data_IF_596533691243
#
_entry.id   IF_596533691243
#
_cell.length_a   1.000
_cell.length_b   1.000
_cell.length_c   1.000
_cell.angle_alpha   90.00
_cell.angle_beta   90.00
_cell.angle_gamma   90.00
#
_symmetry.space_group_name_H-M   'P 1'
#
loop_
_entity.id
_entity.type
_entity.pdbx_description
1 polymer ?
#
# COMPACT_ATOMS: atom_id res chain seq x y z
N UNK A 1 -3.61 -77.69 0.05
CA UNK A 1 -2.73 -76.88 0.86
C UNK A 1 -2.41 -75.47 0.05
N UNK A 2 -3.86 -74.56 0.35
CA UNK A 2 -4.39 -73.72 -0.42
C UNK A 2 -3.19 -72.04 -0.16
N UNK A 3 -2.14 -71.71 -0.38
CA UNK A 3 -1.50 -70.34 -0.25
C UNK A 3 -2.49 -69.04 -0.33
N UNK A 4 -2.71 -68.48 0.58
CA UNK A 4 -3.21 -67.25 0.42
C UNK A 4 -2.49 -65.72 0.08
N UNK A 5 -2.48 -65.28 -1.21
CA UNK A 5 -1.71 -64.27 -1.19
C UNK A 5 -2.53 -62.95 -1.11
N UNK A 6 -1.54 -62.05 -0.04
CA UNK A 6 -2.01 -60.92 0.88
C UNK A 6 -1.29 -59.81 -0.24
N UNK A 7 -2.49 -59.74 -0.89
CA UNK A 7 -2.01 -58.21 -1.70
C UNK A 7 -2.33 -56.91 -0.58
N UNK A 8 -0.98 -56.48 -0.45
CA UNK A 8 -0.45 -54.66 0.29
C UNK A 8 -0.72 -53.70 -0.42
N UNK A 9 -1.78 -53.38 -0.73
CA UNK A 9 -2.60 -52.02 -1.19
C UNK A 9 -1.58 -50.53 -0.72
N UNK A 10 -0.05 -50.11 -1.27
CA UNK A 10 0.31 -49.11 -0.54
C UNK A 10 -0.77 -47.71 -0.90
N UNK A 11 -1.36 -47.37 -0.73
CA UNK A 11 -1.96 -46.08 -0.98
C UNK A 11 -1.29 -44.87 -0.95
N UNK A 12 -0.24 -44.17 -1.98
CA UNK A 12 0.00 -43.09 -1.86
C UNK A 12 -0.75 -41.76 -1.57
N UNK A 13 -0.93 -41.26 -0.33
CA UNK A 13 -1.17 -39.67 -0.14
C UNK A 13 -0.61 -38.97 -0.71
N UNK A 14 -0.88 -38.32 -1.84
CA UNK A 14 -0.22 -37.28 -2.41
C UNK A 14 -1.10 -35.64 -1.68
N UNK A 15 -0.05 -35.40 -0.82
CA UNK A 15 -0.10 -34.12 -0.17
C UNK A 15 0.15 -33.28 -1.53
N UNK A 16 -1.00 -32.65 -1.97
CA UNK A 16 -1.15 -31.44 -2.66
C UNK A 16 -0.88 -30.47 -2.12
N UNK A 17 0.45 -29.92 -1.76
CA UNK A 17 0.42 -28.41 -1.31
C UNK A 17 0.23 -27.77 -2.07
N UNK A 18 -1.13 -26.88 -1.93
CA UNK A 18 -1.88 -25.56 -2.36
C UNK A 18 -1.04 -24.72 -2.25
N UNK A 19 -0.47 -24.29 -3.43
CA UNK A 19 0.41 -22.95 -3.76
C UNK A 19 -0.92 -21.82 -2.92
N UNK A 20 -0.44 -21.33 -1.91
CA UNK A 20 -1.62 -20.05 -1.54
C UNK A 20 -1.64 -19.23 -2.41
N UNK A 21 -2.49 -18.63 -3.11
CA UNK A 21 -2.54 -17.26 -4.26
C UNK A 21 -1.88 -15.92 -3.90
N UNK A 22 -1.48 -15.88 -4.23
CA UNK A 22 -0.26 -14.29 -3.98
C UNK A 22 -1.45 -13.27 -3.81
N UNK A 23 -1.58 -12.83 -2.26
CA UNK A 23 -2.36 -11.97 -1.68
C UNK A 23 -1.94 -10.69 -1.28
N UNK A 24 -2.89 -9.42 -1.41
CA UNK A 24 -2.11 -8.16 -0.89
C UNK A 24 -2.53 -8.10 0.65
N UNK A 25 -3.40 -8.97 1.19
CA UNK A 25 -3.61 -8.99 2.94
C UNK A 25 -2.37 -9.50 3.19
N UNK A 26 -1.83 -8.83 4.27
CA UNK A 26 -0.84 -9.45 5.10
C UNK A 26 -0.50 -8.14 5.70
N UNK A 27 0.97 -8.47 6.47
CA UNK A 27 1.65 -7.45 7.01
C UNK A 27 2.99 -7.86 6.43
N UNK A 28 3.53 -6.17 6.06
CA UNK A 28 4.85 -5.99 4.85
C UNK A 28 5.67 -5.36 5.33
N UNK A 29 7.31 -5.41 5.69
CA UNK A 29 8.08 -4.71 5.87
C UNK A 29 8.91 -4.50 5.02
N UNK A 30 9.22 -2.47 4.82
CA UNK A 30 9.81 -1.88 4.46
C UNK A 30 11.76 -2.69 4.14
N UNK A 31 11.76 -3.07 2.77
CA UNK A 31 13.37 -3.23 2.75
C UNK A 31 13.96 -2.87 1.30
N UNK A 32 13.24 -1.80 0.90
CA UNK A 32 13.93 -0.30 0.34
C UNK A 32 12.40 1.22 0.19
N UNK A 33 13.61 2.00 -0.17
CA UNK A 33 12.55 2.93 -0.13
C UNK A 33 13.78 4.46 -1.30
N UNK A 34 12.70 5.27 -2.15
CA UNK A 34 13.63 6.04 -2.56
C UNK A 34 13.97 6.94 -1.96
N UNK A 35 14.83 7.78 -2.00
CA UNK A 35 15.47 8.97 -1.13
C UNK A 35 14.02 9.99 -1.42
N UNK A 36 13.39 10.39 -0.71
CA UNK A 36 11.87 11.03 -0.14
C UNK A 36 12.46 12.46 -0.56
N UNK A 37 13.43 12.70 0.42
CA UNK A 37 13.82 14.01 0.32
C UNK A 37 14.22 14.85 -0.86
N UNK A 38 15.41 14.19 -1.58
CA UNK A 38 15.91 14.56 -2.76
C UNK A 38 14.42 14.90 -3.48
N UNK A 39 13.46 13.69 -3.59
CA UNK A 39 11.94 13.98 -4.38
C UNK A 39 11.36 15.14 -4.15
N UNK A 40 11.45 14.93 -2.85
CA UNK A 40 10.79 16.57 -2.24
C UNK A 40 11.53 17.85 -2.75
N UNK A 41 12.61 17.87 -2.36
CA UNK A 41 13.72 18.80 -3.13
C UNK A 41 13.09 18.90 -4.53
N UNK A 42 13.44 18.29 -5.36
CA UNK A 42 12.98 18.25 -6.89
C UNK A 42 11.79 18.69 -7.27
N UNK A 43 10.52 18.39 -6.16
CA UNK A 43 9.34 18.89 -6.51
C UNK A 43 9.25 20.74 -6.01
N UNK A 44 9.97 20.99 -5.02
CA UNK A 44 9.87 21.47 -4.58
C UNK A 44 10.62 23.34 -5.58
N UNK A 45 11.42 22.48 -5.76
CA UNK A 45 13.17 23.88 -6.18
C UNK A 45 12.66 24.93 -7.07
N UNK A 46 11.26 25.17 -7.69
CA UNK A 46 10.85 25.81 -8.83
C UNK A 46 9.66 27.03 -8.26
N UNK A 47 9.41 26.74 -6.64
CA UNK A 47 9.09 27.77 -6.04
C UNK A 47 9.56 28.69 -5.29
N UNK A 48 8.72 29.91 -5.19
CA UNK A 48 9.79 31.04 -4.79
C UNK A 48 9.80 30.69 -3.35
N UNK A 49 11.13 31.66 -2.67
CA UNK A 49 11.98 31.44 -1.78
C UNK A 49 11.40 31.50 -0.05
N UNK A 50 10.81 31.88 -0.16
CA UNK A 50 9.67 32.38 1.13
C UNK A 50 8.78 31.05 1.06
N UNK A 51 8.02 30.34 0.07
CA UNK A 51 7.28 29.66 0.25
C UNK A 51 7.77 28.14 0.23
N UNK A 52 8.92 27.66 -0.44
CA UNK A 52 9.98 26.57 -0.98
C UNK A 52 9.76 26.52 0.53
N UNK A 53 10.72 26.97 1.63
CA UNK A 53 10.80 25.90 3.09
C UNK A 53 9.34 25.78 3.46
N UNK A 54 8.49 26.26 3.51
CA UNK A 54 7.19 25.70 4.28
C UNK A 54 6.63 24.73 3.41
N UNK A 55 6.69 24.67 2.08
CA UNK A 55 6.33 23.28 1.30
C UNK A 55 7.04 22.04 1.74
N UNK A 56 8.27 22.54 1.89
CA UNK A 56 9.89 21.15 2.29
C UNK A 56 9.06 20.93 3.63
N UNK A 57 8.85 21.67 4.70
CA UNK A 57 8.75 20.88 5.28
C UNK A 57 7.22 20.34 6.19
N UNK A 58 5.91 20.52 5.69
CA UNK A 58 4.86 20.37 5.45
C UNK A 58 4.84 19.44 4.62
N UNK A 59 5.96 18.81 3.88
CA UNK A 59 5.56 17.35 2.92
C UNK A 59 6.84 16.77 3.50
N UNK A 60 7.79 17.30 4.02
CA UNK A 60 8.99 16.30 4.99
C UNK A 60 8.06 15.36 5.90
N UNK A 61 7.02 16.47 6.81
CA UNK A 61 6.46 15.55 7.88
C UNK A 61 4.95 14.89 7.56
N UNK A 62 4.78 14.49 5.79
CA UNK A 62 3.27 13.94 5.60
C UNK A 62 3.54 12.96 5.28
N UNK A 63 4.66 12.66 4.67
CA UNK A 63 5.37 11.86 3.42
C UNK A 63 6.47 10.92 4.30
N UNK A 64 6.79 10.22 5.47
CA UNK A 64 7.57 9.72 6.22
C UNK A 64 7.99 8.11 4.79
N UNK A 65 9.42 7.71 4.99
CA UNK A 65 9.36 6.19 4.57
C UNK A 65 9.13 5.16 5.86
N UNK A 66 7.65 4.95 5.06
CA UNK A 66 6.69 3.97 6.36
C UNK A 66 7.78 2.86 6.81
N UNK A 67 7.76 2.21 7.89
CA UNK A 67 8.46 1.14 8.12
C UNK A 67 7.74 -0.30 7.51
N UNK A 68 6.37 -0.33 7.83
CA UNK A 68 5.53 -1.33 7.80
C UNK A 68 4.22 -0.74 7.35
N UNK A 69 3.54 -1.82 6.71
CA UNK A 69 1.96 -1.65 5.99
C UNK A 69 1.64 -2.66 6.20
N UNK A 70 0.20 -2.62 6.54
CA UNK A 70 -0.68 -4.09 6.81
C UNK A 70 -1.79 -3.69 6.07
N UNK A 71 -2.33 -4.20 5.43
CA UNK A 71 -3.56 -4.31 4.52
C UNK A 71 -4.04 -5.46 4.77
N UNK A 72 -5.40 -5.65 4.92
CA UNK A 72 -6.77 -6.36 4.80
C UNK A 72 -7.74 -5.67 3.88
N UNK A 73 -7.81 -6.73 2.90
CA UNK A 73 -9.38 -6.86 1.91
C UNK A 73 -10.48 -7.89 2.24
N UNK A 74 -11.62 -7.70 2.30
CA UNK A 74 -12.49 -8.10 2.52
C UNK A 74 -13.61 -7.66 1.70
N UNK A 75 -14.79 -8.45 1.54
CA UNK A 75 -16.16 -7.89 0.70
C UNK A 75 -16.19 -6.80 1.43
N UNK A 76 -16.60 -6.41 2.85
CA UNK A 76 -16.89 -5.22 3.61
C UNK A 76 -16.38 -4.45 3.19
N UNK A 77 -15.05 -4.51 3.22
CA UNK A 77 -14.08 -3.34 3.89
C UNK A 77 -12.62 -3.82 3.04
N UNK A 78 -11.75 -2.34 2.71
CA UNK A 78 -10.51 -2.78 3.12
C UNK A 78 -10.00 -1.69 3.73
N UNK A 79 -9.22 -1.97 5.00
CA UNK A 79 -7.92 -1.91 5.67
C UNK A 79 -6.85 -1.42 5.47
N UNK A 80 -6.20 0.08 5.52
CA UNK A 80 -4.44 0.08 5.25
C UNK A 80 -4.15 0.53 6.60
N UNK A 81 -3.35 0.45 7.07
CA UNK A 81 -2.32 0.63 8.25
C UNK A 81 -0.99 0.93 8.34
N UNK A 82 -0.63 1.61 7.92
CA UNK A 82 0.94 2.45 7.84
C UNK A 82 1.81 2.97 9.22
N UNK A 83 3.06 1.91 9.47
CA UNK A 83 3.36 1.89 10.89
C UNK A 83 2.38 1.91 11.71
N UNK A 84 2.74 2.77 13.09
CA UNK A 84 1.58 2.80 14.44
C UNK A 84 0.85 4.21 14.06
N UNK A 85 0.03 3.86 12.97
CA UNK A 85 -0.52 5.32 12.75
C UNK A 85 -1.91 4.53 12.98
N UNK A 86 -3.04 5.54 12.82
CA UNK A 86 -4.34 5.19 12.51
C UNK A 86 -5.01 4.58 11.39
N UNK A 87 -5.30 2.85 11.89
CA UNK A 87 -5.82 2.66 10.26
C UNK A 87 -6.76 2.94 9.55
N UNK A 88 -6.53 3.12 8.43
CA UNK A 88 -7.88 3.83 7.61
C UNK A 88 -8.69 2.77 6.82
N UNK A 89 -10.02 2.63 7.31
CA UNK A 89 -11.08 2.33 6.66
C UNK A 89 -11.88 2.85 5.52
N UNK A 90 -11.90 1.56 4.69
CA UNK A 90 -12.62 2.35 3.44
C UNK A 90 -13.54 1.15 2.60
N UNK A 91 -14.59 1.73 1.80
CA UNK A 91 -15.22 0.84 1.26
C UNK A 91 -14.71 0.03 0.53
N UNK A 92 -15.25 -0.73 -0.08
CA UNK A 92 -15.16 -2.03 -1.20
C UNK A 92 -15.04 -1.32 -2.65
N UNK A 93 -14.59 -1.38 -3.60
CA UNK A 93 -15.44 -1.07 -5.25
C UNK A 93 -15.08 0.56 -5.26
N UNK A 94 -14.00 1.22 -4.64
CA UNK A 94 -13.73 2.67 -5.43
C UNK A 94 -14.93 2.95 -4.76
N UNK A 95 -15.75 3.02 -4.11
CA UNK A 95 -16.56 4.06 -3.35
C UNK A 95 -15.61 4.64 -2.02
N UNK A 96 -16.17 6.48 -2.40
CA UNK A 96 -15.80 7.18 -1.09
C UNK A 96 -16.38 7.12 -0.27
N UNK A 97 -15.17 7.51 1.00
CA UNK A 97 -15.75 7.51 2.48
C UNK A 97 -14.89 8.96 2.90
N UNK A 98 -15.49 9.66 4.05
CA UNK A 98 -15.29 10.53 4.77
C UNK A 98 -14.30 9.92 5.80
N UNK A 99 -13.08 10.28 6.02
CA UNK A 99 -12.03 10.43 6.93
C UNK A 99 -10.76 11.48 6.81
N UNK A 100 -10.99 11.43 8.24
CA UNK A 100 -10.19 12.65 9.30
C UNK A 100 -8.95 12.03 9.70
N UNK A 101 -7.77 13.02 9.19
CA UNK A 101 -6.13 12.46 9.78
C UNK A 101 -5.81 13.11 11.01
N UNK A 102 -5.32 12.49 11.53
CA UNK A 102 -5.10 12.99 12.70
C UNK A 102 -4.93 14.00 13.83
N UNK A 103 -4.19 15.05 12.38
CA UNK A 103 -3.90 16.28 12.09
C UNK A 103 -5.99 17.25 12.12
N UNK A 104 -6.62 16.55 11.68
CA UNK A 104 -7.49 17.13 11.83
C UNK A 104 -8.51 17.71 10.48
N UNK A 105 -7.31 17.28 9.47
CA UNK A 105 -7.05 17.20 8.44
C UNK A 105 -8.58 16.22 7.64
N UNK A 106 -9.39 16.89 6.81
CA UNK A 106 -11.03 15.79 6.47
C UNK A 106 -10.12 15.18 5.13
N UNK A 107 -10.57 14.34 4.27
CA UNK A 107 -10.46 14.07 3.25
C UNK A 107 -11.76 13.00 2.42
N UNK A 108 -12.15 12.88 1.39
CA UNK A 108 -12.53 11.96 0.89
C UNK A 108 -11.57 10.73 0.79
N UNK A 109 -12.02 9.43 1.12
CA UNK A 109 -10.69 8.14 0.88
C UNK A 109 -11.49 7.03 0.16
N UNK A 110 -10.86 6.38 -0.59
CA UNK A 110 -11.52 5.49 -1.32
C UNK A 110 -10.17 4.22 -1.65
N UNK A 111 -10.93 3.12 -2.11
CA UNK A 111 -10.02 1.98 -2.26
C UNK A 111 -10.76 1.20 -3.37
N UNK A 112 -9.60 0.71 -4.12
CA UNK A 112 -9.98 -0.01 -5.34
C UNK A 112 -9.11 -1.10 -5.31
N UNK A 113 -9.34 -2.39 -5.01
CA UNK A 113 -8.84 -3.54 -5.55
C UNK A 113 -8.83 -4.18 -6.65
N UNK A 114 -7.56 -4.98 -7.25
CA UNK A 114 -7.31 -5.68 -8.22
C UNK A 114 -6.56 -6.80 -8.12
N UNK A 115 -6.56 -8.35 -8.72
CA UNK A 115 -5.77 -8.85 -8.51
C UNK A 115 -4.76 -8.98 -7.34
N UNK A 116 -3.80 -7.88 -8.41
CA UNK A 116 -2.27 -7.97 -7.71
C UNK A 116 -2.31 -6.20 -7.57
N UNK A 117 -3.27 -5.95 -7.22
CA UNK A 117 -2.84 -4.13 -6.95
C UNK A 117 -3.89 -3.26 -6.23
N UNK A 118 -3.45 -2.84 -4.87
CA UNK A 118 -5.17 -1.89 -4.39
C UNK A 118 -4.38 0.07 -4.82
N UNK A 119 -5.38 0.42 -5.54
CA UNK A 119 -5.24 2.43 -5.38
C UNK A 119 -6.12 2.54 -4.38
N UNK A 120 -5.19 2.96 -3.84
CA UNK A 120 -6.06 4.28 -2.18
C UNK A 120 -5.95 5.53 -2.92
N UNK A 121 -6.92 5.86 -2.86
CA UNK A 121 -6.92 8.24 -3.43
C UNK A 121 -7.49 8.90 -1.99
N UNK A 122 -6.80 9.95 -1.45
CA UNK A 122 -7.37 10.56 -0.59
C UNK A 122 -7.65 12.18 -1.38
N UNK A 123 -8.79 12.74 -0.96
CA UNK A 123 -9.35 14.34 -1.52
C UNK A 123 -9.38 14.88 -0.76
N UNK A 124 -9.29 15.91 -1.01
CA UNK A 124 -9.57 17.12 -0.04
C UNK A 124 -9.50 18.75 -1.12
N UNK A 125 -9.62 19.86 -0.90
CA UNK A 125 -9.68 21.03 -1.89
C UNK A 125 -8.11 21.07 -1.69
N UNK A 126 -7.46 20.79 -1.04
CA UNK A 126 -6.08 21.56 -1.29
C UNK A 126 -5.19 20.38 -1.98
N UNK A 127 -6.16 19.45 -2.55
CA UNK A 127 -4.97 18.66 -3.45
C UNK A 127 -5.56 16.92 -3.39
N UNK A 128 -4.57 16.24 -3.66
CA UNK A 128 -4.98 14.59 -3.95
C UNK A 128 -3.60 13.77 -3.42
N UNK A 129 -4.22 12.77 -2.78
CA UNK A 129 -2.94 11.75 -2.53
C UNK A 129 -3.42 10.34 -3.37
N UNK A 130 -2.38 9.81 -4.33
CA UNK A 130 -2.54 8.30 -4.59
C UNK A 130 -1.25 7.95 -3.76
N UNK A 131 -1.89 6.39 -3.65
CA UNK A 131 -1.37 5.85 -2.95
C UNK A 131 -1.33 4.07 -3.75
N UNK A 132 -0.88 3.22 -4.72
CA UNK A 132 -0.95 2.26 -5.38
C UNK A 132 0.15 1.75 -5.23
N UNK A 133 -0.65 0.56 -4.21
CA UNK A 133 0.41 -0.86 -3.88
C UNK A 133 0.32 -2.13 -5.19
N UNK A 134 1.62 -2.84 -5.58
CA UNK A 134 1.36 -3.58 -6.25
C UNK A 134 2.48 -4.98 -5.58
N UNK A 135 1.68 -5.89 -6.05
CA UNK A 135 2.30 -7.10 -5.22
C UNK A 135 2.77 -7.68 -6.93
N UNK A 136 3.79 -8.10 -6.47
CA UNK A 136 4.81 -8.99 -7.32
C UNK A 136 4.20 -10.31 -7.80
N UNK A 137 4.59 -10.62 -9.38
CA UNK A 137 4.33 -12.27 -9.23
C UNK A 137 4.31 -13.32 -8.60
N UNK A 138 5.42 -13.08 -7.54
CA UNK A 138 5.56 -14.08 -6.85
C UNK A 138 4.88 -13.99 -5.42
N UNK A 139 4.40 -13.04 -5.07
CA UNK A 139 3.97 -12.36 -4.12
C UNK A 139 4.54 -12.18 -2.80
N UNK A 140 5.77 -11.90 -3.12
CA UNK A 140 7.27 -12.20 -1.92
C UNK A 140 7.22 -10.02 -1.78
N UNK A 141 6.70 -9.33 -2.41
CA UNK A 141 7.31 -8.22 -3.03
C UNK A 141 6.32 -7.36 -2.76
N UNK A 142 5.86 -6.06 -2.14
CA UNK A 142 5.03 -5.21 -2.52
C UNK A 142 5.52 -4.23 -2.33
N UNK A 143 4.82 -3.18 -3.57
CA UNK A 143 5.64 -1.71 -4.05
C UNK A 143 4.87 -0.78 -3.58
N UNK A 144 4.69 0.35 -2.95
CA UNK A 144 3.84 1.44 -2.80
C UNK A 144 4.18 2.69 -3.33
N UNK A 145 3.12 3.05 -4.50
CA UNK A 145 4.05 4.22 -5.22
C UNK A 145 2.97 5.53 -4.99
N UNK A 146 3.26 6.17 -3.97
CA UNK A 146 2.92 7.35 -3.84
C UNK A 146 3.04 8.52 -3.98
N UNK A 147 2.36 9.37 -5.02
CA UNK A 147 1.81 10.42 -5.89
C UNK A 147 0.88 11.39 -5.34
N UNK A 148 1.85 12.76 -4.81
CA UNK A 148 0.71 13.93 -3.82
C UNK A 148 0.82 14.84 -5.52
N UNK A 149 -0.78 15.47 -5.62
CA UNK A 149 -0.59 16.71 -6.41
C UNK A 149 -1.65 17.44 -5.58
N UNK A 150 -1.09 18.94 -5.79
CA UNK A 150 -1.92 19.91 -4.99
C UNK A 150 -1.64 21.25 -6.20
N UNK A 151 -2.82 22.24 -6.09
CA UNK A 151 -2.65 23.23 -7.25
C UNK A 151 -1.73 24.45 -6.43
N UNK A 152 -0.80 24.05 -5.70
CA UNK A 152 0.16 25.11 -5.00
C UNK A 152 1.70 24.16 -4.98
N UNK A 153 1.66 23.23 -5.52
CA UNK A 153 3.03 22.52 -5.78
C UNK A 153 3.00 23.06 -7.80
N UNK A 154 4.32 23.04 -7.59
CA UNK A 154 4.56 23.28 -9.11
C UNK A 154 5.02 22.11 -9.63
N UNK A 155 4.80 20.92 -9.35
CA UNK A 155 4.99 19.65 -10.56
C UNK A 155 4.16 18.12 -8.92
N UNK A 156 4.07 17.38 -9.62
CA UNK A 156 3.21 16.13 -8.44
C UNK A 156 4.89 15.58 -7.97
N UNK A 157 4.59 15.43 -6.47
CA UNK A 157 5.44 14.55 -5.64
C UNK A 157 5.13 13.38 -5.90
N UNK A 158 6.26 11.80 -5.96
CA UNK A 158 6.15 10.78 -6.87
C UNK A 158 7.36 10.11 -5.76
N UNK A 159 7.13 9.00 -5.31
CA UNK A 159 8.55 8.29 -4.48
C UNK A 159 7.73 6.52 -4.42
N UNK A 160 8.45 5.95 -4.61
CA UNK A 160 8.20 4.40 -4.55
C UNK A 160 8.85 3.81 -2.75
N UNK A 161 8.51 3.18 -2.01
CA UNK A 161 8.74 2.23 -0.99
C UNK A 161 8.31 0.66 -1.42
N UNK A 162 9.39 -0.49 -1.00
CA UNK A 162 9.02 -1.62 -1.09
C UNK A 162 9.48 -2.60 -0.09
N UNK A 163 8.68 -3.45 -0.17
CA UNK A 163 7.92 -4.03 1.02
C UNK A 163 8.36 -5.41 1.17
N UNK A 164 8.84 -6.09 1.91
CA UNK A 164 8.88 -7.90 1.27
C UNK A 164 8.05 -8.15 3.18
N UNK A 165 7.66 -9.87 2.74
CA UNK A 165 7.55 -10.47 4.02
C UNK A 165 8.32 -11.40 4.72
#
# INVERSE_FOLDING_TARGET
MRAARLFVVSVLAALSLAAQEPSLSGTWSQTKADDIAAAINATVKDMNFIKRPIARGRLTKLNPAYKKVMITVSDKEVVVKLDERTPIHMPPGGKTAPWTREDGEKFMVAAQVAKDQLVQTFKNEDGERTNVFKLSPDGRTLTLTATVKSPQLPRPLTYSITFGR
#
